data_IF_015865357180
#
_entry.id   IF_015865357180
#
_cell.length_a   1.000
_cell.length_b   1.000
_cell.length_c   1.000
_cell.angle_alpha   90.00
_cell.angle_beta   90.00
_cell.angle_gamma   90.00
#
_symmetry.space_group_name_H-M   'P 1'
#
loop_
_entity.id
_entity.type
_entity.pdbx_description
1 polymer ?
#
# COMPACT_ATOMS: atom_id res chain seq x y z
N UNK A 1 3.75 -22.16 4.47
CA UNK A 1 5.56 -21.79 4.60
C UNK A 1 5.87 -20.94 3.30
N UNK A 2 6.77 -19.67 3.48
CA UNK A 2 7.53 -19.31 2.16
C UNK A 2 8.54 -19.93 2.07
N UNK A 3 8.86 -20.13 0.72
CA UNK A 3 10.05 -20.88 0.15
C UNK A 3 11.07 -19.83 0.53
N UNK A 4 12.64 -20.31 0.52
CA UNK A 4 13.97 -19.70 0.58
C UNK A 4 13.70 -17.86 -0.69
N UNK A 5 13.17 -18.27 -1.65
CA UNK A 5 13.11 -17.61 -3.23
C UNK A 5 12.04 -16.53 -2.45
N UNK A 6 11.30 -17.14 -1.68
CA UNK A 6 9.98 -16.07 -1.41
C UNK A 6 10.24 -15.04 -0.52
N UNK A 7 11.04 -16.00 0.66
CA UNK A 7 11.71 -14.87 1.26
C UNK A 7 12.98 -13.85 0.98
N UNK A 8 13.64 -14.16 0.22
CA UNK A 8 14.70 -13.38 -0.59
C UNK A 8 13.57 -12.31 -1.00
N UNK A 9 12.91 -12.48 -2.32
CA UNK A 9 12.14 -11.80 -2.94
C UNK A 9 11.53 -10.59 -1.78
N UNK A 10 10.65 -11.39 -0.46
CA UNK A 10 9.82 -10.47 0.36
C UNK A 10 11.12 -9.36 0.94
N UNK A 11 12.15 -10.21 1.21
CA UNK A 11 13.47 -8.71 1.64
C UNK A 11 13.68 -7.69 0.82
N UNK A 12 13.65 -7.97 -0.12
CA UNK A 12 14.10 -7.34 -1.64
C UNK A 12 13.25 -5.77 -1.64
N UNK A 13 12.08 -6.43 -1.20
CA UNK A 13 10.09 -5.37 -1.41
C UNK A 13 10.86 -4.60 -0.08
N UNK A 14 10.93 -5.04 0.97
CA UNK A 14 11.43 -4.47 2.32
C UNK A 14 11.78 -3.38 2.08
N UNK A 15 13.35 -4.10 1.80
CA UNK A 15 14.50 -2.72 1.60
C UNK A 15 13.78 -1.56 0.44
N UNK A 16 13.42 -1.87 -1.13
CA UNK A 16 12.62 -0.55 -1.91
C UNK A 16 11.66 -0.33 -1.31
N UNK A 17 11.11 -0.66 0.21
CA UNK A 17 10.00 0.11 0.49
C UNK A 17 10.60 1.18 1.72
N UNK A 18 11.41 0.50 2.29
CA UNK A 18 11.81 1.16 3.41
C UNK A 18 12.90 1.82 3.77
N UNK A 19 13.94 2.05 1.88
CA UNK A 19 15.58 2.65 2.14
C UNK A 19 15.47 3.86 2.30
N UNK A 20 16.64 3.85 3.11
CA UNK A 20 16.50 5.50 3.80
C UNK A 20 17.64 5.91 3.52
N UNK A 21 17.74 6.90 3.18
CA UNK A 21 16.84 8.76 3.15
C UNK A 21 16.11 8.33 1.73
N UNK A 22 15.57 7.21 1.58
CA UNK A 22 14.66 7.42 0.16
C UNK A 22 13.17 7.88 0.64
N UNK A 23 12.77 7.16 1.71
CA UNK A 23 11.17 7.74 2.21
C UNK A 23 11.20 9.20 2.55
N UNK A 24 10.12 9.71 2.31
CA UNK A 24 9.45 11.50 2.55
C UNK A 24 8.36 11.12 3.33
N UNK A 25 8.55 12.44 4.29
CA UNK A 25 7.38 12.69 5.47
C UNK A 25 6.29 13.20 4.35
N UNK A 26 4.97 12.98 4.25
CA UNK A 26 3.62 13.71 3.71
C UNK A 26 4.03 15.12 3.96
N UNK A 27 3.11 16.60 4.12
CA UNK A 27 2.80 17.20 4.36
C UNK A 27 2.32 17.09 5.45
N UNK A 28 1.09 16.31 6.16
CA UNK A 28 0.69 16.29 7.46
C UNK A 28 1.98 15.66 8.63
N UNK A 29 2.83 15.37 7.91
CA UNK A 29 4.11 15.22 8.96
C UNK A 29 4.17 13.32 9.46
N UNK A 30 2.89 12.67 8.92
CA UNK A 30 2.03 11.44 9.21
C UNK A 30 2.70 10.28 8.64
N UNK A 31 2.21 10.71 7.23
CA UNK A 31 2.70 9.68 6.54
C UNK A 31 4.19 9.43 5.96
N UNK A 32 4.43 7.53 5.54
CA UNK A 32 5.47 8.00 5.44
C UNK A 32 5.74 7.64 3.35
N UNK A 33 5.73 8.45 2.27
CA UNK A 33 5.86 8.53 1.27
C UNK A 33 7.02 7.83 0.56
N UNK A 34 6.69 6.78 -0.59
CA UNK A 34 7.28 6.18 -1.94
C UNK A 34 8.08 7.32 -1.78
N UNK A 35 9.58 7.35 -1.53
CA UNK A 35 10.84 8.12 -2.38
C UNK A 35 10.20 8.56 -3.98
N UNK A 36 9.89 7.48 -4.68
CA UNK A 36 9.98 7.77 -5.91
C UNK A 36 8.11 7.96 -6.59
N UNK A 37 7.76 8.80 -5.70
CA UNK A 37 6.27 8.44 -5.98
C UNK A 37 6.36 10.05 -6.95
N UNK A 38 4.93 10.26 -7.53
CA UNK A 38 5.11 11.20 -8.70
C UNK A 38 3.97 12.26 -8.46
N UNK A 39 2.80 11.83 -7.37
CA UNK A 39 1.70 12.59 -7.29
C UNK A 39 1.03 11.85 -6.09
N UNK A 40 0.47 12.62 -5.50
CA UNK A 40 0.10 12.35 -4.16
C UNK A 40 -1.37 11.50 -4.46
N UNK A 41 -1.69 11.52 -5.62
CA UNK A 41 -3.05 11.07 -6.49
C UNK A 41 -2.45 10.24 -6.83
N UNK A 42 -1.76 10.01 -6.87
CA UNK A 42 -1.53 8.48 -7.76
C UNK A 42 -0.53 7.17 -7.28
N UNK A 43 -1.05 5.94 -7.92
CA UNK A 43 -0.57 4.83 -7.04
C UNK A 43 0.67 4.87 -7.45
N UNK A 44 2.16 4.49 -6.90
CA UNK A 44 2.90 4.48 -7.30
C UNK A 44 3.50 2.71 -7.99
N UNK A 45 3.84 2.05 -8.78
CA UNK A 45 3.99 0.89 -8.84
C UNK A 45 5.07 0.40 -9.15
N UNK A 46 5.22 -1.13 -8.48
CA UNK A 46 6.56 -1.37 -9.07
C UNK A 46 6.30 -2.84 -9.30
N UNK A 47 7.53 -3.09 -9.96
CA UNK A 47 7.73 -4.25 -11.24
C UNK A 47 8.71 -6.17 -10.02
N UNK A 48 8.15 -6.76 -10.17
CA UNK A 48 9.42 -7.80 -9.61
C UNK A 48 9.13 -8.93 -10.33
N UNK A 49 10.11 -9.67 -10.20
CA UNK A 49 9.80 -11.16 -11.57
C UNK A 49 9.66 -12.36 -10.19
N UNK A 50 8.68 -13.12 -10.12
CA UNK A 50 8.16 -14.01 -9.79
C UNK A 50 9.45 -15.26 -9.02
N UNK A 51 9.54 -15.02 -7.94
CA UNK A 51 10.87 -16.12 -7.32
C UNK A 51 10.62 -17.88 -7.55
N UNK A 52 9.38 -18.04 -7.90
CA UNK A 52 9.24 -19.38 -8.29
C UNK A 52 9.68 -19.88 -9.77
N UNK A 53 9.07 -18.66 -11.01
CA UNK A 53 8.96 -18.25 -12.27
C UNK A 53 9.74 -16.80 -12.65
N UNK A 54 10.77 -16.41 -12.88
CA UNK A 54 11.08 -15.49 -13.21
C UNK A 54 11.22 -15.05 -14.55
N UNK A 55 10.35 -15.56 -15.12
CA UNK A 55 9.70 -15.11 -16.66
C UNK A 55 8.82 -14.12 -16.33
N UNK A 56 8.24 -14.80 -15.21
CA UNK A 56 6.28 -13.66 -15.15
C UNK A 56 7.17 -12.15 -14.21
N UNK A 57 7.06 -11.83 -14.74
CA UNK A 57 6.95 -10.21 -14.25
C UNK A 57 5.62 -9.48 -13.62
N UNK A 58 5.44 -9.33 -12.60
CA UNK A 58 4.52 -8.78 -12.08
C UNK A 58 4.41 -7.08 -11.81
N UNK A 59 3.87 -6.50 -11.53
CA UNK A 59 3.78 -4.71 -11.36
C UNK A 59 2.18 -4.64 -10.74
N UNK A 60 2.75 -4.15 -9.16
CA UNK A 60 2.02 -4.53 -8.24
C UNK A 60 1.93 -2.84 -7.55
N UNK A 61 0.99 -1.80 -6.47
CA UNK A 61 0.95 -0.99 -5.94
C UNK A 61 2.05 -1.02 -4.89
N UNK A 62 2.55 -0.08 -4.50
CA UNK A 62 3.73 -0.22 -3.09
C UNK A 62 2.74 -0.52 -1.89
N UNK A 63 1.41 -0.23 -1.90
CA UNK A 63 0.37 -0.89 -1.05
C UNK A 63 0.09 -1.97 -0.94
N UNK A 64 0.10 -2.37 -2.35
CA UNK A 64 0.08 -4.13 -2.20
C UNK A 64 1.53 -5.02 -1.88
N UNK A 65 2.44 -4.09 -2.14
CA UNK A 65 4.16 -4.73 -1.90
C UNK A 65 4.04 -4.69 -0.31
N UNK A 66 3.44 -3.56 0.75
CA UNK A 66 3.67 -3.48 1.93
C UNK A 66 2.57 -4.78 2.49
N UNK A 67 1.61 -5.17 2.13
CA UNK A 67 1.02 -5.99 2.35
C UNK A 67 1.57 -7.28 2.23
N UNK A 68 2.54 -7.74 0.82
CA UNK A 68 2.88 -8.85 1.13
C UNK A 68 3.62 -8.83 1.89
N UNK A 69 4.60 -8.19 2.10
CA UNK A 69 5.89 -8.05 3.26
C UNK A 69 5.21 -8.39 4.23
N UNK A 70 4.13 -7.93 4.69
CA UNK A 70 3.25 -8.21 6.02
C UNK A 70 2.79 -9.97 6.27
N UNK A 71 2.29 -10.25 4.89
CA UNK A 71 1.67 -11.14 4.86
C UNK A 71 2.96 -12.51 4.89
N UNK A 72 3.80 -11.70 4.50
CA UNK A 72 4.89 -13.15 4.14
C UNK A 72 4.67 -13.78 2.51
N UNK A 73 3.96 -13.00 1.70
CA UNK A 73 3.38 -13.83 0.81
C UNK A 73 3.75 -12.72 -1.05
N UNK A 74 4.15 -13.73 -1.62
CA UNK A 74 4.15 -12.58 -3.22
C UNK A 74 2.73 -13.10 -3.81
N UNK A 75 1.66 -13.39 -3.47
CA UNK A 75 0.69 -14.00 -3.84
C UNK A 75 -0.51 -13.74 -2.88
N UNK A 76 -1.19 -12.17 -3.29
CA UNK A 76 -2.14 -11.54 -2.54
C UNK A 76 -3.67 -12.58 -2.90
N UNK A 77 -4.79 -12.80 -2.21
CA UNK A 77 -5.89 -13.15 -2.83
C UNK A 77 -6.57 -12.35 -3.90
N UNK A 78 -7.40 -12.58 -4.64
CA UNK A 78 -8.19 -11.82 -5.46
C UNK A 78 -9.12 -11.13 -5.23
N UNK A 79 -9.75 -10.23 -5.27
CA UNK A 79 -11.17 -9.23 -5.01
C UNK A 79 -10.68 -8.59 -3.52
N UNK A 80 -9.43 -8.77 -3.41
CA UNK A 80 -8.93 -7.73 -2.18
C UNK A 80 -8.08 -7.12 -2.24
N UNK A 81 -8.05 -5.72 -1.47
CA UNK A 81 -7.51 -4.11 -2.35
C UNK A 81 -6.36 -3.87 -1.13
N UNK A 82 -5.11 -3.55 -1.27
CA UNK A 82 -4.56 -2.74 -0.09
C UNK A 82 -5.28 -1.29 -0.18
N UNK A 83 -5.64 -0.69 0.58
CA UNK A 83 -6.72 0.33 0.92
C UNK A 83 -5.52 1.32 1.49
N UNK A 84 -5.65 2.17 1.01
CA UNK A 84 -5.09 3.74 2.00
C UNK A 84 -6.04 4.33 3.00
N UNK A 85 -5.86 3.98 4.18
CA UNK A 85 -7.03 4.69 4.91
C UNK A 85 -6.55 6.18 5.55
N UNK A 86 -5.34 6.19 4.51
CA UNK A 86 -4.98 7.52 4.75
C UNK A 86 -5.46 8.59 3.62
N UNK A 87 -5.62 8.02 2.77
CA UNK A 87 -5.79 8.30 1.39
C UNK A 87 -5.18 8.69 0.36
N UNK A 88 -3.75 8.53 1.18
CA UNK A 88 -2.38 9.11 0.42
C UNK A 88 -1.73 8.00 0.02
N UNK A 89 -2.36 7.96 -1.43
CA UNK A 89 -1.52 6.98 -2.31
C UNK A 89 -0.45 6.35 -2.58
N UNK A 90 0.64 7.18 -2.31
CA UNK A 90 2.28 6.93 -1.91
C UNK A 90 2.48 6.50 -0.65
N UNK A 91 1.66 6.72 0.25
CA UNK A 91 2.00 6.13 1.40
C UNK A 91 2.01 4.73 1.58
N UNK A 92 3.49 4.29 2.43
CA UNK A 92 4.11 3.06 2.70
C UNK A 92 4.28 2.88 4.13
N UNK A 93 3.36 3.25 5.16
CA UNK A 93 3.19 3.19 6.58
C UNK A 93 2.19 2.06 6.80
N UNK A 94 3.03 0.80 6.86
CA UNK A 94 2.14 -0.41 7.50
C UNK A 94 0.31 -0.24 8.10
N UNK A 95 0.26 0.70 9.25
CA UNK A 95 -0.87 1.24 9.94
C UNK A 95 -1.69 1.84 9.13
N UNK A 96 -1.34 2.53 7.92
CA UNK A 96 -1.72 3.19 7.09
C UNK A 96 -2.65 2.08 6.18
N UNK A 97 -2.17 1.08 5.62
CA UNK A 97 -3.13 0.16 4.49
C UNK A 97 -3.90 -0.90 5.38
N UNK A 98 -5.20 -1.03 4.81
CA UNK A 98 -5.85 -2.33 5.24
C UNK A 98 -6.18 -3.02 4.08
N UNK A 99 -5.73 -4.22 4.27
CA UNK A 99 -6.09 -5.21 3.28
C UNK A 99 -7.62 -5.81 3.67
N UNK A 100 -8.35 -5.46 2.29
CA UNK A 100 -9.92 -6.06 2.60
C UNK A 100 -10.28 -6.08 1.74
N UNK A 101 -11.69 -6.38 1.26
CA UNK A 101 -12.46 -6.54 0.40
C UNK A 101 -12.79 -5.83 -1.02
N UNK A 102 -12.67 -5.68 -2.09
CA UNK A 102 -12.72 -4.77 -3.04
C UNK A 102 -13.91 -3.71 -2.37
N UNK A 103 -15.03 -4.06 -2.20
CA UNK A 103 -16.52 -3.38 -2.02
C UNK A 103 -16.10 -2.41 -0.70
N UNK A 104 -14.98 -2.85 0.11
CA UNK A 104 -15.06 -1.99 1.46
C UNK A 104 -13.64 -0.68 0.69
N UNK A 105 -13.06 -1.17 0.08
CA UNK A 105 -12.12 0.30 -0.44
C UNK A 105 -12.98 0.93 -1.67
N UNK A 106 -13.71 0.81 -1.98
CA UNK A 106 -15.14 1.46 -2.85
C UNK A 106 -15.81 2.50 -1.70
N UNK A 107 -16.19 1.70 -0.56
CA UNK A 107 -16.96 2.51 0.47
C UNK A 107 -16.01 3.92 1.11
N UNK A 108 -14.51 3.17 0.76
CA UNK A 108 -13.60 4.48 1.61
C UNK A 108 -13.24 5.60 0.90
N UNK A 109 -14.14 5.40 -1.16
CA UNK A 109 -13.97 6.58 -1.41
C UNK A 109 -15.12 7.34 -1.64
N UNK A 110 -16.16 7.12 -1.05
CA UNK A 110 -17.26 7.46 -0.22
C UNK A 110 -17.10 8.56 1.01
N UNK A 111 -16.09 8.28 1.60
CA UNK A 111 -15.69 8.35 2.66
C UNK A 111 -15.01 10.16 2.53
N UNK A 112 -13.87 9.92 1.69
CA UNK A 112 -13.24 10.71 1.32
C UNK A 112 -14.35 12.31 1.00
N UNK A 113 -15.13 11.70 -0.50
CA UNK A 113 -16.03 12.76 -0.93
C UNK A 113 -16.65 13.41 0.17
N UNK A 114 -17.03 12.84 1.24
CA UNK A 114 -18.03 13.08 2.41
C UNK A 114 -16.89 14.21 3.11
N UNK A 115 -15.89 13.89 3.26
CA UNK A 115 -14.86 14.95 4.22
C UNK A 115 -14.74 14.14 5.86
N UNK A 116 -15.61 12.77 5.82
CA UNK A 116 -15.85 12.13 7.32
C UNK A 116 -16.03 10.45 6.77
N UNK A 117 -15.37 9.47 8.10
CA UNK A 117 -15.50 8.24 7.79
C UNK A 117 -16.96 7.54 8.13
N UNK A 118 -17.32 6.74 6.97
CA UNK A 118 -19.09 6.16 7.31
C UNK A 118 -18.75 5.32 8.08
N UNK A 119 -17.57 4.28 8.73
CA UNK A 119 -17.19 3.18 9.29
C UNK A 119 -17.49 2.12 8.23
N UNK A 120 -16.70 1.01 8.79
CA UNK A 120 -16.36 -0.29 7.80
C UNK A 120 -16.39 -1.28 8.47
N UNK A 121 -17.18 -1.63 9.40
CA UNK A 121 -17.18 -2.88 10.10
C UNK A 121 -16.19 -3.45 11.04
N UNK A 122 -15.44 -4.28 10.62
CA UNK A 122 -14.36 -4.88 11.53
C UNK A 122 -13.24 -4.64 10.49
N UNK A 123 -13.24 -3.51 9.95
CA UNK A 123 -12.01 -2.82 8.97
C UNK A 123 -11.78 -1.46 9.98
N UNK A 124 -10.42 -1.29 9.74
CA UNK A 124 -10.34 0.35 10.29
C UNK A 124 -11.18 1.47 9.57
N UNK A 125 -10.98 2.10 10.61
CA UNK A 125 -11.47 3.49 9.92
C UNK A 125 -10.67 4.18 9.39
N UNK A 126 -11.27 5.18 8.13
CA UNK A 126 -10.82 6.07 7.76
C UNK A 126 -9.93 7.14 8.25
N UNK A 127 -8.34 7.82 8.38
CA UNK A 127 -8.28 8.77 8.35
C UNK A 127 -8.26 9.76 7.68
N UNK A 128 -9.52 9.88 7.20
CA UNK A 128 -9.57 10.86 6.53
C UNK A 128 -8.55 12.63 6.64
N UNK A 129 -8.58 12.40 7.65
CA UNK A 129 -8.16 14.08 8.21
C UNK A 129 -6.46 14.18 7.49
N UNK A 130 -6.25 13.00 7.36
CA UNK A 130 -4.83 12.69 7.11
C UNK A 130 -4.70 13.08 5.83
N UNK A 131 -5.39 12.91 4.56
CA UNK A 131 -5.31 13.30 3.47
C UNK A 131 -4.71 14.80 3.16
N UNK A 132 -3.62 14.35 2.37
CA UNK A 132 -3.06 15.65 1.47
C UNK A 132 -3.48 15.92 0.47
N UNK A 133 -4.38 17.14 0.50
CA UNK A 133 -4.94 17.82 -0.52
C UNK A 133 -4.07 18.77 -1.32
N UNK A 134 -3.70 18.83 -2.47
CA UNK A 134 -2.54 19.39 -3.26
C UNK A 134 -2.34 19.33 -4.42
N UNK A 135 -1.45 19.86 -5.27
CA UNK A 135 -0.89 19.47 -6.80
C UNK A 135 0.00 18.86 -7.03
#
# INVERSE_FOLDING_TARGET
MASEREKICLENFEQKLTQSPGSLKAKNGICQLYKDYISINEYPRLSFRHPENPKNVSSVTVGSMVTMVELKTVSLPKGFDSSHICHNKPCILRQHISFEPHRVNLQRQICVSEGRCLGHGSYADCLVHLKVHGK
#
